data_IF_130031857568
#
_entry.id   IF_130031857568
#
_cell.length_a   1.000
_cell.length_b   1.000
_cell.length_c   1.000
_cell.angle_alpha   90.00
_cell.angle_beta   90.00
_cell.angle_gamma   90.00
#
_symmetry.space_group_name_H-M   'P 1'
#
loop_
_entity.id
_entity.type
_entity.pdbx_description
1 polymer ?
#
# COMPACT_ATOMS: atom_id res chain seq x y z
N UNK A 1 -12.98 -9.40 6.59
CA UNK A 1 -14.27 -9.84 5.81
C UNK A 1 -12.89 -11.26 5.06
N UNK A 2 -14.04 -12.10 4.52
CA UNK A 2 -13.22 -13.65 4.05
C UNK A 2 -12.43 -12.90 2.80
N UNK A 3 -11.14 -13.81 2.77
CA UNK A 3 -10.37 -13.74 1.44
C UNK A 3 -11.21 -13.74 0.12
N UNK A 4 -12.45 -15.01 -0.09
CA UNK A 4 -13.34 -15.97 -1.17
C UNK A 4 -14.35 -14.47 -1.39
N UNK A 5 -14.52 -13.37 -0.28
CA UNK A 5 -15.65 -12.20 -0.36
C UNK A 5 -14.85 -11.06 -1.86
N UNK A 6 -13.82 -11.16 -1.84
CA UNK A 6 -12.42 -10.13 -2.81
C UNK A 6 -12.86 -10.60 -4.66
N UNK A 7 -12.46 -9.32 -4.92
CA UNK A 7 -12.03 -9.68 -6.43
C UNK A 7 -10.47 -9.40 -6.99
N UNK A 8 -10.04 -10.54 -7.20
CA UNK A 8 -8.59 -10.58 -7.32
C UNK A 8 -8.91 -9.95 -8.59
N UNK A 9 -8.84 -8.87 -9.21
CA UNK A 9 -8.55 -8.09 -10.36
C UNK A 9 -6.92 -7.73 -10.57
N UNK A 10 -6.48 -7.27 -11.51
CA UNK A 10 -5.24 -7.11 -11.63
C UNK A 10 -4.56 -6.16 -10.64
N UNK A 11 -5.37 -4.90 -10.94
CA UNK A 11 -4.66 -3.55 -10.09
C UNK A 11 -4.88 -4.12 -8.57
N UNK A 12 -5.95 -5.16 -7.94
CA UNK A 12 -5.64 -5.38 -6.61
C UNK A 12 -5.15 -6.42 -6.17
N UNK A 13 -4.30 -7.25 -7.10
CA UNK A 13 -3.25 -8.39 -7.03
C UNK A 13 -1.92 -7.47 -6.71
N UNK A 14 -1.74 -6.05 -7.97
CA UNK A 14 -0.63 -5.79 -8.05
C UNK A 14 -0.29 -4.81 -7.16
N UNK A 15 -1.60 -4.16 -6.57
CA UNK A 15 -1.37 -3.26 -5.06
C UNK A 15 -1.23 -4.20 -3.98
N UNK A 16 -1.72 -5.46 -3.54
CA UNK A 16 -0.91 -6.07 -2.66
C UNK A 16 0.05 -6.66 -2.30
N UNK A 17 0.65 -7.08 -3.94
CA UNK A 17 2.30 -7.29 -4.39
C UNK A 17 3.11 -6.22 -3.96
N UNK A 18 2.92 -5.03 -4.32
CA UNK A 18 3.51 -3.59 -4.27
C UNK A 18 3.27 -3.59 -2.74
N UNK A 19 2.79 -3.78 -2.08
CA UNK A 19 2.43 -3.58 -0.36
C UNK A 19 3.20 -4.28 -0.02
N UNK A 20 3.26 -5.55 -0.29
CA UNK A 20 4.36 -6.84 0.54
C UNK A 20 5.58 -6.47 -0.19
N UNK A 21 6.04 -6.60 -0.56
CA UNK A 21 7.01 -5.92 -1.33
C UNK A 21 8.22 -4.77 -0.55
N UNK A 22 6.94 -3.40 -0.92
CA UNK A 22 7.55 -2.27 0.16
C UNK A 22 7.56 -2.80 1.59
N UNK A 23 6.71 -3.30 2.10
CA UNK A 23 7.01 -3.60 3.35
C UNK A 23 8.11 -4.95 3.74
N UNK A 24 8.05 -5.74 2.93
CA UNK A 24 9.44 -6.58 3.10
C UNK A 24 10.97 -5.88 2.76
N UNK A 25 11.14 -5.19 2.00
CA UNK A 25 11.77 -4.11 1.75
C UNK A 25 12.86 -3.63 2.86
N UNK A 26 11.31 -2.43 3.42
CA UNK A 26 11.58 -1.85 4.59
C UNK A 26 12.12 -2.35 5.78
N UNK A 27 11.34 -3.52 6.30
CA UNK A 27 11.90 -4.60 7.38
C UNK A 27 13.12 -4.77 7.22
N UNK A 28 13.36 -5.35 5.86
CA UNK A 28 15.10 -6.18 5.38
C UNK A 28 15.90 -4.80 6.09
N UNK A 29 15.58 -3.62 5.21
CA UNK A 29 16.35 -2.58 5.62
C UNK A 29 16.22 -1.78 7.50
N UNK A 30 15.60 -1.82 8.09
CA UNK A 30 15.45 -2.00 9.18
C UNK A 30 16.34 -2.89 10.22
N UNK A 31 16.04 -3.94 9.79
CA UNK A 31 16.49 -5.61 10.69
C UNK A 31 18.22 -5.35 10.19
N UNK A 32 18.69 -4.90 8.88
CA UNK A 32 20.18 -4.65 8.15
C UNK A 32 21.16 -3.68 9.00
N UNK A 33 20.27 -2.48 9.14
CA UNK A 33 20.03 -0.95 10.00
C UNK A 33 21.08 -1.59 11.86
N UNK A 34 19.69 -2.42 12.45
CA UNK A 34 20.01 -2.58 13.83
C UNK A 34 21.03 -4.17 13.79
N UNK A 35 21.52 -4.94 12.64
CA UNK A 35 22.20 -5.95 12.82
C UNK A 35 23.54 -5.37 12.67
N UNK A 36 23.92 -4.34 11.17
CA UNK A 36 24.95 -3.55 11.50
C UNK A 36 25.33 -3.08 12.99
N UNK A 37 24.86 -2.08 13.42
CA UNK A 37 25.06 -1.08 14.61
C UNK A 37 25.24 -1.98 15.60
N UNK A 38 24.59 -3.16 15.80
CA UNK A 38 25.20 -4.08 17.08
C UNK A 38 26.43 -4.63 16.92
N UNK A 39 26.75 -5.45 15.26
CA UNK A 39 28.13 -5.64 15.10
C UNK A 39 29.15 -4.82 15.19
N UNK A 40 28.95 -3.51 14.80
CA UNK A 40 29.90 -2.27 15.03
C UNK A 40 30.58 -2.22 16.70
N UNK A 41 29.51 -2.64 17.24
CA UNK A 41 29.45 -2.72 19.05
C UNK A 41 30.77 -3.38 19.31
N UNK A 42 31.59 -5.13 18.35
CA UNK A 42 32.33 -5.33 18.56
C UNK A 42 33.77 -4.57 18.47
N UNK A 43 33.63 -3.36 17.45
CA UNK A 43 34.95 -2.36 16.50
C UNK A 43 34.57 -1.19 17.62
N UNK A 44 33.95 -0.64 18.50
CA UNK A 44 33.57 0.59 18.94
C UNK A 44 34.95 1.23 19.52
N UNK A 45 36.15 0.46 20.06
CA UNK A 45 37.48 1.15 20.42
C UNK A 45 38.49 1.59 19.25
N UNK A 46 37.88 0.77 18.23
CA UNK A 46 38.45 1.16 17.07
C UNK A 46 38.67 2.81 16.63
N UNK A 47 39.93 3.43 16.23
CA UNK A 47 40.48 4.12 15.67
C UNK A 47 40.27 4.56 13.84
N UNK A 48 39.73 3.40 13.45
CA UNK A 48 40.44 3.10 12.30
C UNK A 48 38.32 3.20 11.36
N UNK A 49 38.95 4.16 10.26
CA UNK A 49 37.63 4.06 9.65
C UNK A 49 36.58 2.63 9.08
N UNK A 50 35.34 2.91 8.71
CA UNK A 50 34.46 1.47 8.02
C UNK A 50 35.09 1.20 6.91
N UNK A 51 36.00 1.76 5.89
CA UNK A 51 36.42 1.59 4.66
C UNK A 51 37.46 0.33 5.36
N UNK A 52 38.66 0.85 5.81
CA UNK A 52 39.84 0.36 6.57
C UNK A 52 39.61 -1.36 7.19
N UNK A 53 38.45 -0.85 7.74
CA UNK A 53 37.63 -2.25 9.05
C UNK A 53 37.24 -3.45 7.87
N UNK A 54 36.15 -2.74 7.13
CA UNK A 54 35.30 -3.76 6.40
C UNK A 54 35.79 -3.20 4.39
N UNK A 55 36.76 -3.29 3.42
CA UNK A 55 37.21 -2.63 2.78
C UNK A 55 36.67 -3.32 1.74
N UNK A 56 35.33 -4.65 1.70
CA UNK A 56 34.77 -5.50 0.54
C UNK A 56 33.56 -5.21 0.71
N UNK A 57 32.92 -4.28 1.53
CA UNK A 57 31.48 -3.99 1.56
C UNK A 57 31.39 -2.58 0.59
N UNK A 58 30.57 -3.14 -0.22
CA UNK A 58 30.20 -2.13 -1.64
C UNK A 58 29.77 -0.50 -1.04
N UNK A 59 30.55 0.28 -1.12
CA UNK A 59 30.02 2.20 -1.40
C UNK A 59 30.01 2.01 0.59
N UNK A 60 31.12 1.15 1.18
CA UNK A 60 31.42 1.76 2.18
C UNK A 60 32.16 3.12 2.41
N UNK A 61 33.21 3.34 1.56
CA UNK A 61 33.43 4.64 1.70
C UNK A 61 32.63 6.30 1.34
N UNK A 62 30.99 5.72 1.30
CA UNK A 62 30.21 6.86 0.83
C UNK A 62 29.73 6.81 2.45
N UNK A 63 30.04 6.34 3.40
CA UNK A 63 29.47 6.11 5.14
C UNK A 63 30.73 5.51 5.92
N UNK A 64 31.77 6.40 5.54
CA UNK A 64 33.28 6.62 5.95
C UNK A 64 33.48 6.88 7.27
N UNK A 65 32.72 6.15 8.47
CA UNK A 65 32.85 7.23 9.92
C UNK A 65 33.63 6.25 10.25
N UNK A 66 33.87 6.74 12.03
CA UNK A 66 34.48 5.67 13.32
C UNK A 66 33.06 4.60 13.09
N UNK A 67 33.25 3.54 13.99
CA UNK A 67 32.53 2.66 14.40
C UNK A 67 31.24 3.13 15.59
N UNK A 68 31.91 3.86 16.15
CA UNK A 68 31.28 4.65 17.46
C UNK A 68 30.10 5.64 16.91
N UNK A 69 30.47 6.37 15.48
CA UNK A 69 29.89 7.50 14.85
C UNK A 69 28.72 6.81 14.31
N UNK A 70 29.11 5.87 13.52
CA UNK A 70 28.67 5.25 12.58
C UNK A 70 27.41 4.43 13.00
N UNK A 71 27.61 3.68 14.40
CA UNK A 71 26.75 3.00 15.20
C UNK A 71 25.44 3.98 15.37
N UNK A 72 25.87 5.48 15.81
CA UNK A 72 24.96 6.09 16.19
C UNK A 72 23.64 6.64 15.44
N UNK A 73 24.15 6.62 14.44
CA UNK A 73 23.61 6.69 12.68
C UNK A 73 22.56 5.64 12.36
N UNK A 74 23.57 4.26 12.42
CA UNK A 74 22.62 3.22 12.23
C UNK A 74 21.09 2.63 13.14
N UNK A 75 22.02 3.26 14.49
CA UNK A 75 20.63 3.35 15.80
C UNK A 75 19.50 4.15 15.31
N UNK A 76 19.82 5.50 14.91
CA UNK A 76 18.50 6.51 14.77
C UNK A 76 17.84 6.27 12.85
N UNK A 77 18.39 4.94 12.42
CA UNK A 77 18.30 4.83 11.11
C UNK A 77 16.36 4.75 11.02
N UNK A 78 15.60 4.40 11.84
CA UNK A 78 13.95 4.00 12.04
C UNK A 78 13.76 4.88 11.74
N UNK A 79 13.94 6.49 12.24
CA UNK A 79 12.88 7.30 11.83
C UNK A 79 12.95 7.84 10.44
N UNK A 80 14.30 7.80 10.10
CA UNK A 80 14.43 8.37 8.72
C UNK A 80 13.73 7.29 7.54
N UNK A 81 13.65 5.76 8.02
CA UNK A 81 13.57 5.22 7.09
C UNK A 81 11.44 5.09 7.06
N UNK A 82 10.90 5.36 8.27
CA UNK A 82 9.38 5.72 8.62
C UNK A 82 9.30 6.68 7.86
N UNK A 83 10.34 7.96 7.69
CA UNK A 83 10.06 9.31 7.00
C UNK A 83 9.89 8.92 5.44
N UNK A 84 10.34 7.87 5.13
CA UNK A 84 10.53 7.20 3.43
C UNK A 84 9.20 6.59 3.34
N UNK A 85 9.37 5.44 4.11
CA UNK A 85 8.34 4.38 3.80
C UNK A 85 7.29 4.62 3.83
N UNK A 86 6.39 5.34 4.68
CA UNK A 86 4.89 6.09 4.89
C UNK A 86 4.42 6.43 3.66
N UNK A 87 5.30 7.88 3.42
CA UNK A 87 4.61 8.22 1.86
C UNK A 87 4.79 7.11 0.81
N UNK A 88 5.51 6.43 0.77
CA UNK A 88 5.24 5.01 -0.57
C UNK A 88 4.19 3.86 -0.20
N UNK A 89 3.98 3.84 1.41
CA UNK A 89 3.12 2.93 1.50
C UNK A 89 1.93 4.07 0.92
N UNK A 90 0.90 4.91 1.21
CA UNK A 90 0.40 6.03 0.89
C UNK A 90 0.44 5.75 -0.37
N UNK A 91 1.42 5.89 -1.03
CA UNK A 91 1.41 6.25 -2.40
C UNK A 91 0.67 4.82 -3.40
N UNK A 92 1.36 3.67 -2.73
CA UNK A 92 0.70 2.53 -3.30
C UNK A 92 -0.82 2.42 -3.06
N UNK A 93 -1.35 2.80 -2.24
CA UNK A 93 -2.33 2.86 -1.60
C UNK A 93 -3.43 4.04 -2.74
N UNK A 94 -2.75 5.23 -3.04
CA UNK A 94 -3.59 6.29 -3.57
C UNK A 94 -3.17 6.24 -5.04
N UNK A 95 -2.47 5.32 -5.84
CA UNK A 95 -2.30 4.47 -7.12
C UNK A 95 -3.45 3.71 -6.97
N UNK A 96 -3.99 2.67 -6.46
CA UNK A 96 -4.79 1.68 -5.98
C UNK A 96 -5.86 2.32 -6.79
N UNK A 97 -6.21 3.33 -5.33
CA UNK A 97 -7.43 4.25 -5.92
C UNK A 97 -8.00 4.48 -6.73
N UNK A 98 -6.96 5.23 -8.14
CA UNK A 98 -7.00 5.64 -8.91
C UNK A 98 -7.58 4.85 -9.83
N UNK A 99 -7.27 3.17 -9.88
CA UNK A 99 -7.17 2.51 -11.13
C UNK A 99 -8.66 1.67 -10.76
N UNK A 100 -9.29 2.41 -9.22
CA UNK A 100 -10.58 1.75 -9.13
C UNK A 100 -11.49 3.03 -9.62
N UNK A 101 -10.61 3.85 -9.56
CA UNK A 101 -11.91 5.05 -10.17
C UNK A 101 -11.76 4.94 -11.71
N UNK A 102 -11.02 4.93 -12.28
CA UNK A 102 -10.41 4.40 -13.20
C UNK A 102 -11.64 3.02 -14.13
N UNK A 103 -11.81 2.13 -13.22
CA UNK A 103 -12.92 1.08 -13.65
C UNK A 103 -13.94 0.93 -13.49
N UNK A 104 -14.60 1.82 -12.90
CA UNK A 104 -16.06 2.68 -12.98
C UNK A 104 -16.18 3.56 -13.51
N UNK A 105 -15.26 4.31 -14.56
CA UNK A 105 -15.90 5.48 -15.55
C UNK A 105 -15.54 6.51 -14.89
N UNK A 106 -15.15 6.71 -13.63
CA UNK A 106 -15.02 7.93 -12.88
C UNK A 106 -13.31 8.99 -14.03
N UNK A 107 -14.14 9.73 -13.41
CA UNK A 107 -12.29 11.02 -14.06
C UNK A 107 -11.39 10.51 -13.10
N UNK A 108 -10.42 10.89 -13.57
CA UNK A 108 -9.11 11.13 -12.06
C UNK A 108 -9.16 12.82 -11.04
N UNK A 109 -8.82 11.93 -9.83
CA UNK A 109 -9.29 13.05 -9.01
C UNK A 109 -8.27 13.32 -7.95
N UNK A 110 -7.81 14.61 -7.67
CA UNK A 110 -6.55 15.09 -6.74
C UNK A 110 -6.76 13.82 -5.54
N UNK A 111 -5.84 13.86 -4.91
CA UNK A 111 -5.43 12.59 -3.97
C UNK A 111 -6.58 12.80 -2.55
N UNK A 112 -6.90 13.70 -2.57
CA UNK A 112 -7.45 14.05 -1.22
C UNK A 112 -9.10 14.11 -1.20
N UNK A 113 -9.48 13.65 -2.77
CA UNK A 113 -11.22 13.99 -3.19
C UNK A 113 -11.08 11.88 -3.60
N UNK A 114 -10.50 11.14 -3.87
CA UNK A 114 -10.18 9.87 -4.15
C UNK A 114 -11.62 8.92 -3.48
N UNK A 115 -11.46 8.80 -2.19
CA UNK A 115 -11.94 7.72 -1.38
C UNK A 115 -13.21 8.35 -1.84
N UNK A 116 -13.71 10.05 -1.47
CA UNK A 116 -15.09 10.32 -1.43
C UNK A 116 -16.00 10.28 -2.84
N UNK A 117 -14.94 10.11 -3.99
CA UNK A 117 -15.36 9.68 -5.18
C UNK A 117 -15.93 8.66 -5.58
N UNK A 118 -15.07 7.55 -5.05
CA UNK A 118 -14.88 6.58 -5.43
C UNK A 118 -16.38 6.07 -4.26
N UNK A 119 -16.72 6.20 -3.24
CA UNK A 119 -17.58 6.05 -2.94
C UNK A 119 -19.32 6.45 -3.31
N UNK A 120 -19.25 7.56 -3.82
CA UNK A 120 -20.29 8.38 -4.74
C UNK A 120 -20.27 7.69 -5.43
N UNK A 121 -19.54 7.56 -6.20
CA UNK A 121 -19.78 6.92 -8.10
C UNK A 121 -20.08 4.88 -7.57
N UNK A 122 -19.91 3.99 -6.01
CA UNK A 122 -19.74 2.99 -5.97
C UNK A 122 -21.35 2.58 -5.31
N UNK A 123 -22.21 3.99 -4.75
CA UNK A 123 -23.27 4.27 -4.04
C UNK A 123 -22.54 3.35 -2.81
N UNK A 124 -21.61 3.69 -2.42
CA UNK A 124 -21.52 3.06 -0.55
C UNK A 124 -20.12 4.18 0.20
N UNK A 125 -19.65 3.68 1.32
CA UNK A 125 -19.09 4.54 2.14
C UNK A 125 -17.94 3.76 2.70
N UNK A 126 -16.60 4.32 3.45
CA UNK A 126 -15.44 3.66 3.99
C UNK A 126 -16.14 3.88 4.94
N UNK A 127 -15.63 3.24 6.12
CA UNK A 127 -15.31 3.06 7.62
C UNK A 127 -14.74 4.53 8.01
N UNK A 128 -15.24 5.11 8.68
CA UNK A 128 -14.80 6.79 8.95
C UNK A 128 -13.78 6.28 9.65
N UNK A 129 -13.66 5.61 10.81
CA UNK A 129 -12.06 5.21 11.57
C UNK A 129 -11.32 4.74 11.01
N UNK A 130 -11.30 4.27 9.68
CA UNK A 130 -10.35 4.15 8.18
C UNK A 130 -9.82 5.47 7.91
N UNK A 131 -10.58 5.79 7.29
CA UNK A 131 -10.62 7.08 7.13
C UNK A 131 -10.04 8.45 7.58
N UNK A 132 -10.52 8.30 9.04
CA UNK A 132 -9.70 9.49 9.41
C UNK A 132 -8.47 9.14 10.13
N UNK A 133 -8.06 7.81 10.02
CA UNK A 133 -6.75 7.67 10.41
C UNK A 133 -5.78 8.09 9.07
N UNK A 134 -6.55 7.25 7.88
CA UNK A 134 -5.51 8.05 6.92
C UNK A 134 -5.09 8.79 6.47
N UNK A 135 -6.20 9.74 6.49
CA UNK A 135 -5.93 11.86 6.75
C UNK A 135 -5.43 12.04 7.26
N UNK A 136 -4.92 11.54 9.12
CA UNK A 136 -4.19 11.78 9.95
C UNK A 136 -2.48 11.51 8.98
N UNK A 137 -2.25 10.43 8.85
CA UNK A 137 -1.39 9.53 8.10
C UNK A 137 -0.63 10.38 6.73
N UNK A 138 -1.54 11.01 6.01
CA UNK A 138 -1.50 12.04 4.96
C UNK A 138 -1.16 13.15 4.87
N UNK A 139 -1.63 13.69 6.47
CA UNK A 139 -1.34 15.02 6.75
C UNK A 139 -0.07 15.39 7.95
N UNK A 140 0.58 14.28 8.32
CA UNK A 140 1.80 13.64 8.51
C UNK A 140 2.93 13.90 7.52
N UNK A 141 2.46 12.72 6.32
CA UNK A 141 3.32 13.03 5.24
C UNK A 141 3.49 14.33 4.72
N UNK A 142 2.25 14.75 4.73
CA UNK A 142 2.35 16.68 4.17
C UNK A 142 3.10 17.29 5.04
N UNK A 143 3.25 16.99 6.07
CA UNK A 143 4.18 17.90 7.21
C UNK A 143 5.18 17.53 6.54
N UNK A 144 6.14 16.37 6.33
CA UNK A 144 7.37 15.86 6.45
C UNK A 144 7.81 16.66 4.97
N UNK A 145 6.57 16.23 3.99
CA UNK A 145 6.84 16.55 2.45
C UNK A 145 7.09 18.32 2.29
N UNK A 146 6.19 18.91 2.76
CA UNK A 146 5.95 20.69 1.99
C UNK A 146 6.61 21.55 3.24
N UNK A 147 6.85 21.01 4.75
CA UNK A 147 6.20 21.78 5.78
C UNK A 147 8.10 21.25 7.08
N UNK A 148 8.95 21.14 6.44
CA UNK A 148 10.04 20.26 6.71
C UNK A 148 9.76 19.62 8.35
N UNK A 149 8.66 18.57 7.91
CA UNK A 149 8.25 17.80 8.76
C UNK A 149 7.68 18.81 10.20
N UNK A 150 6.95 19.68 10.54
CA UNK A 150 6.69 20.21 11.27
C UNK A 150 5.05 20.32 11.51
N UNK A 151 4.19 19.86 12.59
CA UNK A 151 3.06 19.77 12.96
C UNK A 151 1.99 20.99 12.22
N UNK A 152 1.49 20.97 11.56
CA UNK A 152 0.35 22.18 11.23
C UNK A 152 -0.91 22.20 11.57
N UNK A 153 -1.70 23.53 11.87
CA UNK A 153 -2.98 23.30 11.80
C UNK A 153 -4.14 22.05 11.30
N UNK A 154 -3.59 21.90 9.65
CA UNK A 154 -4.79 20.31 9.08
C UNK A 154 -4.20 19.39 9.58
N UNK A 155 -2.98 18.62 10.43
CA UNK A 155 -2.87 18.07 11.11
C UNK A 155 -3.74 18.15 12.63
N UNK A 156 -3.97 18.88 12.63
CA UNK A 156 -4.09 18.76 14.31
C UNK A 156 -5.65 18.58 13.97
N UNK A 157 -6.15 20.05 13.14
CA UNK A 157 -7.45 19.18 12.64
C UNK A 157 -8.15 17.93 12.59
N UNK A 158 -7.39 17.03 11.85
CA UNK A 158 -7.55 15.80 11.64
C UNK A 158 -7.26 14.63 12.64
N UNK A 159 -6.47 14.92 13.79
CA UNK A 159 -6.27 14.53 15.12
C UNK A 159 -7.48 14.93 15.94
N UNK A 160 -7.85 16.14 15.69
CA UNK A 160 -8.76 16.34 16.79
C UNK A 160 -10.78 15.14 16.26
N UNK A 161 -10.26 15.13 15.00
CA UNK A 161 -11.81 14.30 14.10
C UNK A 161 -11.52 12.72 14.60
N UNK A 162 -10.29 12.35 15.19
CA UNK A 162 -10.41 10.77 15.78
C UNK A 162 -11.39 10.43 16.44
N UNK A 163 -12.17 9.47 16.67
CA UNK A 163 -13.22 8.56 17.44
C UNK A 163 -11.85 7.71 18.53
N UNK A 164 -12.76 7.89 19.63
CA UNK A 164 -11.94 6.99 20.73
C UNK A 164 -11.57 5.80 20.06
N UNK A 165 -12.42 5.19 19.39
CA UNK A 165 -12.16 3.48 18.55
C UNK A 165 -10.92 3.84 17.66
N UNK A 166 -10.81 4.81 16.94
CA UNK A 166 -9.96 4.99 16.11
C UNK A 166 -8.46 5.55 16.71
N UNK A 167 -8.30 5.96 17.64
CA UNK A 167 -7.68 6.35 18.80
C UNK A 167 -6.83 5.06 19.29
N UNK A 168 -7.64 4.38 19.78
CA UNK A 168 -7.54 2.71 20.42
C UNK A 168 -6.51 1.78 19.25
N UNK A 169 -7.39 2.35 18.24
CA UNK A 169 -6.64 1.51 16.83
C UNK A 169 -5.34 1.58 16.23
N UNK A 170 -5.41 3.15 16.57
CA UNK A 170 -3.99 3.98 15.95
C UNK A 170 -2.86 3.31 17.52
N UNK A 171 -3.20 3.39 18.27
CA UNK A 171 -2.32 3.11 19.49
C UNK A 171 -1.67 1.85 19.78
N UNK A 172 -2.43 0.76 19.40
CA UNK A 172 -2.30 -0.54 19.00
C UNK A 172 -1.56 -1.14 18.01
N UNK A 173 -1.13 -0.02 16.78
CA UNK A 173 0.25 0.01 15.98
C UNK A 173 0.82 0.69 16.08
N UNK A 174 1.06 1.89 16.91
CA UNK A 174 1.86 2.73 16.64
C UNK A 174 2.65 2.50 18.61
N UNK A 175 2.16 2.14 19.51
CA UNK A 175 2.56 1.99 20.83
C UNK A 175 2.09 3.90 21.60
N UNK A 176 1.54 4.54 20.82
CA UNK A 176 1.52 6.06 21.25
C UNK A 176 0.24 6.83 20.26
N UNK A 177 -0.49 7.82 21.17
CA UNK A 177 -1.56 8.30 20.77
C UNK A 177 -0.73 9.23 19.94
N UNK A 178 -1.94 10.11 18.89
CA UNK A 178 -1.63 10.88 18.11
C UNK A 178 -1.80 12.29 18.52
N UNK A 179 -2.75 12.36 19.68
CA UNK A 179 -3.08 13.42 19.81
C UNK A 179 -2.30 14.08 20.86
N UNK A 180 -1.15 13.17 21.03
CA UNK A 180 0.30 14.32 21.71
C UNK A 180 0.95 15.52 21.11
N UNK A 181 0.46 15.24 18.98
CA UNK A 181 1.29 16.22 18.42
C UNK A 181 0.16 17.53 18.31
N UNK A 182 1.30 18.33 18.82
CA UNK A 182 0.86 19.76 18.76
C UNK A 182 1.28 20.42 17.57
N UNK A 183 0.94 21.51 17.42
CA UNK A 183 1.18 23.06 16.22
C UNK A 183 2.79 23.37 16.78
N UNK A 184 3.52 22.98 15.70
CA UNK A 184 5.11 23.49 16.06
C UNK A 184 5.82 22.45 16.22
N UNK A 185 5.48 21.07 16.82
CA UNK A 185 6.04 19.41 17.13
C UNK A 185 6.61 19.35 15.74
N UNK A 186 7.36 18.21 15.82
CA UNK A 186 8.25 17.65 14.70
C UNK A 186 7.03 16.36 14.63
N UNK A 187 6.93 16.22 13.36
CA UNK A 187 6.33 15.05 12.69
C UNK A 187 7.69 14.08 12.57
N UNK A 188 7.07 12.74 13.69
CA UNK A 188 8.14 11.39 13.83
C UNK A 188 7.10 10.64 12.79
N UNK A 189 8.40 9.82 11.87
CA UNK A 189 7.73 8.18 11.85
C UNK A 189 8.71 7.31 11.92
N UNK A 190 8.22 6.51 12.66
CA UNK A 190 8.78 4.97 13.20
C UNK A 190 8.49 4.01 12.94
N UNK A 191 8.77 3.19 13.56
CA UNK A 191 8.04 2.02 12.35
C UNK A 191 6.40 1.40 13.20
N UNK A 192 6.01 1.58 13.91
CA UNK A 192 4.74 2.07 14.52
C UNK A 192 3.74 2.79 13.29
N UNK A 193 4.22 3.86 13.13
CA UNK A 193 3.43 4.53 11.66
C UNK A 193 3.48 3.97 10.32
N UNK A 194 4.65 3.12 10.10
CA UNK A 194 4.83 2.29 9.05
C UNK A 194 3.83 1.34 9.09
N UNK A 195 3.76 0.59 10.17
CA UNK A 195 2.68 -0.74 10.40
C UNK A 195 0.67 0.10 10.09
N UNK A 196 0.92 1.31 11.12
CA UNK A 196 -0.58 1.98 10.83
C UNK A 196 -1.22 2.07 9.65
N UNK A 197 0.10 2.80 8.74
CA UNK A 197 -0.21 3.04 7.29
C UNK A 197 -0.26 1.83 6.29
N UNK A 198 0.37 0.77 6.68
CA UNK A 198 0.15 -0.58 5.95
C UNK A 198 -1.39 -1.24 6.22
N UNK A 199 -1.36 -1.21 7.38
CA UNK A 199 -2.94 -1.41 8.06
C UNK A 199 -4.14 -0.88 7.67
N UNK A 200 -4.26 0.44 7.91
CA UNK A 200 -5.10 1.26 7.27
C UNK A 200 -5.38 1.08 6.23
N UNK A 201 -4.57 1.25 4.74
CA UNK A 201 -4.29 1.12 3.45
C UNK A 201 -4.45 -0.07 3.47
N UNK A 202 -4.33 -1.31 3.78
CA UNK A 202 -4.80 -2.58 3.33
C UNK A 202 -6.40 -2.72 3.47
N UNK A 203 -6.96 -2.13 5.12
CA UNK A 203 -7.91 -2.49 4.81
C UNK A 203 -9.09 -1.70 4.53
N UNK A 204 -8.84 -0.01 4.14
CA UNK A 204 -8.94 0.99 2.65
C UNK A 204 -9.01 -0.25 1.62
N UNK A 205 -8.10 -0.71 1.15
CA UNK A 205 -8.04 -1.40 -0.28
C UNK A 205 -9.34 -2.46 -0.40
N UNK A 206 -9.54 -3.08 0.85
CA UNK A 206 -10.28 -3.96 0.62
C UNK A 206 -11.95 -3.88 0.58
N UNK A 207 -11.94 -2.58 1.23
CA UNK A 207 -13.27 -1.90 0.93
C UNK A 207 -13.41 -1.69 -0.02
N UNK A 208 -12.37 -0.79 -0.78
CA UNK A 208 -12.42 0.03 -2.20
C UNK A 208 -12.93 -1.25 -3.31
N UNK A 209 -12.13 -2.37 -2.72
CA UNK A 209 -12.68 -3.69 -3.45
C UNK A 209 -14.04 -4.20 -3.41
N UNK A 210 -14.17 -4.17 -2.25
CA UNK A 210 -16.11 -5.30 -1.95
C UNK A 210 -16.54 -3.65 -3.25
N UNK A 211 -16.44 -2.66 -2.67
CA UNK A 211 -17.18 -1.44 -3.17
C UNK A 211 -17.28 -1.62 -4.89
N UNK A 212 -16.46 -1.72 -5.44
CA UNK A 212 -16.16 -2.29 -6.99
C UNK A 212 -17.43 -3.32 -7.63
N UNK A 213 -17.26 -4.45 -6.62
CA UNK A 213 -17.82 -6.04 -7.02
C UNK A 213 -20.12 -5.43 -7.34
N UNK A 214 -20.55 -4.53 -6.65
CA UNK A 214 -22.03 -4.39 -7.08
C UNK A 214 -21.42 -2.69 -7.65
N UNK A 215 -20.40 -1.74 -8.24
CA UNK A 215 -20.54 -0.87 -8.84
C UNK A 215 -20.24 -0.87 -10.32
N UNK A 216 -19.41 -1.66 -10.63
CA UNK A 216 -18.73 -2.31 -12.10
C UNK A 216 -19.57 -3.21 -12.85
N UNK A 217 -20.22 -2.78 -13.98
CA UNK A 217 -21.46 -3.69 -14.70
C UNK A 217 -20.67 -5.38 -14.73
N UNK A 218 -21.60 -6.09 -14.54
CA UNK A 218 -20.90 -7.23 -15.14
C UNK A 218 -20.12 -7.65 -17.00
N UNK A 219 -20.79 -6.94 -17.76
CA UNK A 219 -19.77 -6.44 -19.27
C UNK A 219 -18.73 -5.94 -18.84
N UNK A 220 -18.46 -5.09 -17.75
CA UNK A 220 -16.79 -4.74 -17.38
C UNK A 220 -15.96 -5.56 -17.42
N UNK A 221 -16.43 -6.06 -16.14
CA UNK A 221 -15.83 -7.29 -15.22
C UNK A 221 -15.69 -8.22 -16.42
N UNK A 222 -16.24 -8.64 -17.18
CA UNK A 222 -16.21 -9.42 -18.18
C UNK A 222 -15.13 -9.07 -19.03
N UNK A 223 -15.10 -8.08 -19.90
CA UNK A 223 -13.44 -7.24 -20.36
C UNK A 223 -12.57 -7.87 -19.80
N UNK A 224 -12.19 -6.74 -18.46
CA UNK A 224 -11.27 -7.13 -17.54
C UNK A 224 -10.69 -8.41 -17.52
N UNK A 225 -11.79 -9.62 -17.30
CA UNK A 225 -11.40 -10.93 -17.14
C UNK A 225 -10.50 -10.80 -18.35
N UNK A 226 -11.40 -11.08 -19.53
CA UNK A 226 -10.91 -11.42 -20.70
C UNK A 226 -9.43 -10.92 -21.10
N UNK A 227 -9.07 -9.37 -20.85
CA UNK A 227 -7.62 -9.02 -20.99
C UNK A 227 -6.81 -9.64 -19.56
N UNK A 228 -7.33 -9.79 -18.33
CA UNK A 228 -6.48 -10.32 -17.53
C UNK A 228 -5.69 -11.75 -18.14
N UNK A 229 -6.88 -12.39 -18.57
CA UNK A 229 -6.88 -14.31 -18.79
C UNK A 229 -5.98 -13.94 -19.97
N UNK A 230 -5.41 -13.34 -20.93
CA UNK A 230 -5.05 -13.28 -22.16
C UNK A 230 -3.27 -12.94 -21.44
N UNK A 231 -3.13 -11.62 -20.89
CA UNK A 231 -1.91 -11.50 -19.91
C UNK A 231 -1.58 -13.11 -19.59
N UNK A 232 -2.19 -13.88 -18.95
CA UNK A 232 -1.36 -14.85 -18.04
C UNK A 232 -1.44 -16.52 -18.88
N UNK A 233 -2.49 -16.44 -19.89
CA UNK A 233 -2.49 -17.76 -20.72
C UNK A 233 -2.01 -17.14 -22.29
N UNK A 234 -0.55 -17.02 -22.40
CA UNK A 234 -0.44 -17.07 -24.18
C UNK A 234 -0.25 -18.41 -24.65
N UNK A 235 -1.00 -18.17 -25.70
CA UNK A 235 -1.32 -20.00 -26.31
C UNK A 235 -2.58 -19.76 -27.07
N UNK A 236 -2.41 -20.99 -28.13
CA UNK A 236 -3.86 -20.93 -29.01
C UNK A 236 -4.23 -22.41 -28.40
N UNK A 237 -5.08 -22.61 -26.95
CA UNK A 237 -6.04 -23.31 -26.82
C UNK A 237 -7.07 -23.89 -27.55
N UNK A 238 -7.15 -25.29 -28.16
CA UNK A 238 -8.57 -25.37 -28.39
C UNK A 238 -10.20 -24.74 -27.43
N UNK A 239 -10.93 -24.64 -28.54
CA UNK A 239 -12.08 -23.95 -27.95
C UNK A 239 -12.86 -24.45 -26.45
N UNK A 240 -12.45 -25.68 -26.17
CA UNK A 240 -12.92 -26.52 -25.47
C UNK A 240 -12.16 -26.51 -24.09
N UNK A 241 -10.99 -26.85 -24.26
CA UNK A 241 -10.00 -26.79 -23.35
C UNK A 241 -9.53 -25.12 -23.07
N UNK A 242 -9.90 -24.07 -23.79
CA UNK A 242 -10.28 -22.63 -22.98
C UNK A 242 -11.09 -22.78 -22.67
N UNK A 243 -12.55 -23.34 -22.60
CA UNK A 243 -13.83 -22.81 -22.08
C UNK A 243 -13.37 -23.37 -20.33
N UNK A 244 -12.67 -24.62 -20.41
CA UNK A 244 -12.64 -24.73 -19.13
C UNK A 244 -11.27 -24.30 -18.31
N UNK A 245 -10.36 -23.69 -18.74
CA UNK A 245 -9.39 -22.85 -18.12
C UNK A 245 -10.17 -21.80 -18.04
N UNK A 246 -10.86 -20.92 -18.84
CA UNK A 246 -11.39 -19.41 -18.40
C UNK A 246 -12.59 -19.26 -17.37
N UNK A 247 -13.03 -20.51 -16.84
CA UNK A 247 -13.76 -21.12 -16.22
C UNK A 247 -13.28 -20.98 -14.62
N UNK A 248 -12.14 -22.02 -15.17
CA UNK A 248 -10.92 -21.93 -13.54
C UNK A 248 -10.76 -21.05 -13.22
N UNK A 249 -10.00 -20.03 -14.33
CA UNK A 249 -10.11 -18.68 -13.61
C UNK A 249 -10.39 -17.84 -13.63
N UNK A 250 -11.72 -17.47 -13.87
CA UNK A 250 -13.06 -16.67 -13.42
C UNK A 250 -13.28 -17.28 -11.48
N UNK A 251 -13.43 -18.70 -11.18
CA UNK A 251 -14.01 -18.92 -9.95
C UNK A 251 -12.33 -18.96 -9.11
N UNK A 252 -11.08 -18.68 -9.53
CA UNK A 252 -10.35 -18.44 -9.16
C UNK A 252 -10.35 -17.18 -8.34
N UNK A 253 -10.41 -15.93 -9.35
CA UNK A 253 -9.87 -15.10 -9.02
C UNK A 253 -11.28 -13.62 -9.55
N UNK A 254 -12.44 -14.52 -10.05
CA UNK A 254 -13.83 -13.36 -10.07
C UNK A 254 -14.78 -14.00 -9.56
N UNK A 255 -14.66 -14.79 -8.85
CA UNK A 255 -15.85 -15.50 -7.56
C UNK A 255 -16.61 -14.60 -7.21
N UNK A 256 -16.27 -13.56 -6.71
CA UNK A 256 -17.18 -12.69 -6.15
C UNK A 256 -17.97 -11.53 -7.13
N UNK A 257 -17.67 -11.68 -8.33
CA UNK A 257 -18.50 -10.94 -9.25
C UNK A 257 -19.67 -11.84 -9.99
N UNK A 258 -20.79 -11.66 -10.88
CA UNK A 258 -21.89 -12.10 -11.17
C UNK A 258 -21.55 -11.84 -12.53
N UNK A 259 -20.58 -12.26 -13.29
CA UNK A 259 -20.30 -12.53 -14.75
C UNK A 259 -20.95 -14.20 -14.97
N UNK A 260 -21.80 -13.70 -16.28
CA UNK A 260 -22.24 -15.23 -16.71
C UNK A 260 -21.32 -15.62 -17.96
N UNK A 261 -21.47 -16.88 -17.95
CA UNK A 261 -20.71 -17.60 -19.32
C UNK A 261 -21.66 -16.61 -20.74
N UNK A 262 -22.44 -16.17 -20.57
CA UNK A 262 -23.09 -15.08 -21.63
C UNK A 262 -21.98 -13.74 -21.97
N UNK A 263 -21.98 -13.60 -20.69
CA UNK A 263 -20.95 -12.30 -20.50
C UNK A 263 -19.34 -12.44 -21.06
N UNK A 264 -19.16 -13.77 -20.55
CA UNK A 264 -17.51 -13.79 -20.93
C UNK A 264 -17.26 -14.10 -22.26
N UNK A 265 -18.68 -15.01 -23.22
CA UNK A 265 -18.45 -15.28 -24.38
C UNK A 265 -18.70 -14.01 -25.53
N UNK A 266 -19.73 -12.95 -24.82
CA UNK A 266 -20.07 -11.39 -26.11
C UNK A 266 -18.36 -10.85 -25.17
N UNK A 267 -17.67 -10.99 -24.82
CA UNK A 267 -17.01 -10.34 -24.30
C UNK A 267 -15.57 -10.71 -25.30
N UNK A 268 -15.22 -12.31 -24.98
CA UNK A 268 -14.47 -12.71 -25.97
C UNK A 268 -14.30 -12.79 -27.52
N UNK A 269 -15.81 -12.61 -28.07
CA UNK A 269 -16.18 -12.77 -29.49
C UNK A 269 -15.48 -11.13 -29.82
N UNK A 270 -15.58 -10.10 -28.60
CA UNK A 270 -15.43 -8.44 -29.02
C UNK A 270 -13.92 -8.54 -29.28
N UNK A 271 -13.03 -9.59 -28.80
CA UNK A 271 -11.85 -9.39 -29.04
C UNK A 271 -11.39 -10.76 -30.21
N UNK A 272 -11.96 -11.13 -31.24
CA UNK A 272 -11.74 -12.05 -31.73
C UNK A 272 -11.57 -13.13 -31.79
N UNK A 273 -11.99 -13.95 -30.67
CA UNK A 273 -11.41 -15.23 -29.80
C UNK A 273 -13.05 -16.04 -29.50
N UNK A 274 -12.86 -17.25 -29.79
CA UNK A 274 -13.94 -17.80 -29.53
C UNK A 274 -14.07 -18.90 -28.57
N UNK A 275 -15.09 -18.75 -27.80
CA UNK A 275 -15.49 -19.66 -26.79
C UNK A 275 -16.55 -20.52 -27.21
N UNK A 276 -15.97 -22.00 -27.32
CA UNK A 276 -16.86 -23.15 -27.62
C UNK A 276 -18.08 -23.18 -26.52
#
# INVERSE_FOLDING_TARGET
MPRDALVQFPAFRHHEASRESANNAMMALLVGAQVSANFLELTRDSSRQLSEIFPTIPHVERFDLRPDAAQAILRGAEEHLGAMAVPQALAIHEGFILDCLELIGARSAKAWQMHDKLATRAGSSFDVDRMTRFHVLREMRNAIIHRSGIVSQPLVDKIGELTPAGEVAWCKHTGRSPRGLQLGDRVTFMLGELVEALATTKALAREANWMLIPAVPPATWAKVIVEDHLQHTPGRLNPTKRRKVILGFVRHHYRAVAVTEADLKTAFAACGIAMA
#
